data_IF_730879055468
#
_entry.id   IF_730879055468
#
_cell.length_a   1.000
_cell.length_b   1.000
_cell.length_c   1.000
_cell.angle_alpha   90.00
_cell.angle_beta   90.00
_cell.angle_gamma   90.00
#
_symmetry.space_group_name_H-M   'P 1'
#
loop_
_entity.id
_entity.type
_entity.pdbx_description
1 polymer ?
#
# COMPACT_ATOMS: atom_id res chain seq x y z
N UNK A 1 4.30 -0.51 19.43
CA UNK A 1 4.16 -1.25 18.60
C UNK A 1 3.89 0.22 17.35
N UNK A 2 4.45 0.39 16.30
CA UNK A 2 4.64 1.20 15.51
C UNK A 2 3.68 0.77 14.66
N UNK A 3 2.48 1.57 14.21
CA UNK A 3 1.58 1.55 12.88
C UNK A 3 2.17 2.57 11.99
N UNK A 4 1.76 2.18 10.55
CA UNK A 4 1.72 2.74 8.81
C UNK A 4 -0.09 3.08 8.82
N UNK A 5 -0.22 4.25 8.09
CA UNK A 5 -1.72 4.15 7.56
C UNK A 5 -1.30 3.71 6.03
N UNK A 6 -1.87 3.46 5.04
CA UNK A 6 -1.44 3.09 3.73
C UNK A 6 -2.36 3.25 3.00
N UNK A 7 -2.67 4.37 2.02
CA UNK A 7 -3.16 4.85 1.06
C UNK A 7 -3.19 3.75 -0.35
N UNK A 8 -4.15 3.47 -0.60
CA UNK A 8 -4.92 2.10 -1.16
C UNK A 8 -5.54 2.67 -2.62
N UNK A 9 -5.07 3.00 -3.79
CA UNK A 9 -6.35 3.54 -4.76
C UNK A 9 -5.96 2.62 -5.97
N UNK A 10 -7.32 2.21 -6.53
CA UNK A 10 -7.74 1.58 -7.70
C UNK A 10 -7.07 2.47 -8.83
N UNK A 11 -6.15 2.55 -9.30
CA UNK A 11 -6.12 2.74 -10.48
C UNK A 11 -5.76 2.25 -12.32
N UNK A 12 -5.56 2.73 -13.61
CA UNK A 12 -5.27 1.89 -14.75
C UNK A 12 -3.52 1.82 -14.26
N UNK A 13 -3.61 -0.13 -14.47
CA UNK A 13 -1.98 -0.70 -14.97
C UNK A 13 -1.52 0.52 -15.89
N UNK A 14 0.24 -0.04 -15.88
CA UNK A 14 1.22 0.18 -16.82
C UNK A 14 0.96 -0.33 -18.62
N UNK A 15 -0.59 -1.66 -18.54
CA UNK A 15 -0.85 -1.89 -19.38
C UNK A 15 -1.79 -1.48 -20.22
N UNK A 16 -2.63 -0.34 -19.27
CA UNK A 16 -3.81 0.54 -19.79
C UNK A 16 -4.53 -0.69 -20.15
N UNK A 17 -5.00 -1.47 -19.58
CA UNK A 17 -6.18 -2.38 -19.99
C UNK A 17 -6.86 -2.85 -18.92
N UNK A 18 -6.15 -3.03 -17.62
CA UNK A 18 -6.09 -3.92 -16.23
C UNK A 18 -6.88 -2.67 -15.06
N UNK A 19 -7.27 -2.66 -14.58
CA UNK A 19 -7.22 -1.96 -13.35
C UNK A 19 -6.25 -2.16 -12.27
N UNK A 20 -5.10 -2.25 -11.50
CA UNK A 20 -4.10 -2.48 -10.37
C UNK A 20 -4.71 -1.63 -8.76
N UNK A 21 -4.68 -2.13 -8.47
CA UNK A 21 -4.33 -1.24 -6.82
C UNK A 21 -2.81 -1.16 -6.66
N UNK A 22 -2.61 0.27 -6.29
CA UNK A 22 -2.04 1.42 -5.73
C UNK A 22 -1.76 1.86 -4.44
N UNK A 23 -0.17 1.56 -3.94
CA UNK A 23 -0.12 2.68 -2.60
C UNK A 23 0.22 3.54 -3.00
N UNK A 24 -0.18 5.30 -2.85
CA UNK A 24 0.24 5.92 -3.41
C UNK A 24 1.06 6.70 -2.13
N UNK A 25 0.55 6.49 -0.66
CA UNK A 25 1.34 6.92 0.27
C UNK A 25 0.97 6.81 1.45
N UNK A 26 2.06 6.83 2.62
CA UNK A 26 2.09 6.47 3.85
C UNK A 26 2.15 7.46 4.83
N UNK A 27 1.22 7.30 5.77
CA UNK A 27 1.09 8.13 6.78
C UNK A 27 2.00 7.51 7.96
N UNK A 28 2.51 8.23 9.13
CA UNK A 28 2.88 7.80 10.26
C UNK A 28 1.81 8.01 11.26
N UNK A 29 2.04 7.52 12.53
CA UNK A 29 1.25 7.73 13.56
C UNK A 29 1.29 9.54 14.15
N UNK A 30 2.32 10.26 13.80
CA UNK A 30 2.36 11.56 13.65
C UNK A 30 1.82 12.60 12.65
N UNK A 31 1.41 11.80 11.67
CA UNK A 31 1.05 12.47 10.74
C UNK A 31 1.54 13.10 9.48
N UNK A 32 3.35 12.82 9.68
CA UNK A 32 3.58 13.07 8.40
C UNK A 32 3.69 11.72 7.09
N UNK A 33 3.42 12.24 6.28
CA UNK A 33 3.27 11.89 4.74
C UNK A 33 4.08 11.68 3.92
N UNK A 34 4.31 10.40 3.41
CA UNK A 34 5.24 9.91 2.48
C UNK A 34 4.95 9.68 1.28
N UNK A 35 5.01 10.48 0.06
CA UNK A 35 4.37 10.14 -1.17
C UNK A 35 4.99 8.99 -1.83
N UNK A 36 4.70 7.98 -2.29
CA UNK A 36 5.50 6.61 -2.93
C UNK A 36 5.78 7.18 -4.64
N UNK A 37 6.73 7.35 -5.49
CA UNK A 37 7.11 7.48 -6.32
C UNK A 37 6.23 6.51 -7.46
N UNK A 38 5.38 6.99 -8.36
CA UNK A 38 4.69 6.41 -9.52
C UNK A 38 4.92 5.09 -9.87
N UNK A 39 5.87 4.92 -10.19
CA UNK A 39 6.88 3.84 -10.81
C UNK A 39 7.00 2.33 -9.39
N UNK A 40 7.01 2.76 -8.16
CA UNK A 40 6.74 1.71 -7.09
C UNK A 40 5.31 1.73 -6.37
N UNK A 41 3.87 2.35 -6.96
CA UNK A 41 3.08 2.52 -6.44
C UNK A 41 2.46 1.11 -6.72
N UNK A 42 2.53 0.26 -7.52
CA UNK A 42 1.74 -0.97 -7.69
C UNK A 42 1.81 -2.05 -6.92
N UNK A 43 0.77 -2.64 -6.11
CA UNK A 43 0.99 -3.21 -4.97
C UNK A 43 1.51 -4.56 -5.14
N UNK A 44 1.73 -5.32 -6.33
CA UNK A 44 2.45 -6.29 -6.54
C UNK A 44 4.11 -6.25 -6.13
N UNK A 45 4.34 -4.85 -6.51
CA UNK A 45 6.16 -4.82 -5.80
C UNK A 45 6.23 -4.84 -4.31
N UNK A 46 5.03 -4.61 -3.40
CA UNK A 46 5.27 -4.67 -2.06
C UNK A 46 4.94 -6.35 -1.62
N UNK A 47 5.18 -6.92 -1.97
CA UNK A 47 5.14 -8.35 -1.37
C UNK A 47 4.71 -8.81 0.23
N UNK A 48 5.44 -8.02 0.86
CA UNK A 48 5.42 -7.87 2.52
C UNK A 48 4.00 -7.64 2.64
N UNK A 49 3.46 -6.43 2.17
CA UNK A 49 2.13 -5.57 2.12
C UNK A 49 1.41 -6.71 1.55
N UNK A 50 0.81 -7.86 0.89
CA UNK A 50 0.27 -8.36 0.20
C UNK A 50 -0.38 -9.52 1.06
N UNK A 51 0.89 -10.23 2.17
CA UNK A 51 0.92 -11.40 3.76
C UNK A 51 -0.06 -10.62 3.85
N UNK A 52 -0.44 -9.18 3.83
CA UNK A 52 -1.34 -8.78 5.62
C UNK A 52 -2.80 -9.05 4.89
N UNK A 53 -3.45 -9.50 6.12
CA UNK A 53 -4.94 -9.63 6.27
C UNK A 53 -5.56 -8.47 5.82
N UNK A 54 -5.19 -7.54 6.34
CA UNK A 54 -5.67 -6.97 5.87
C UNK A 54 -5.41 -6.15 4.58
N UNK A 55 -4.43 -6.33 3.35
CA UNK A 55 -4.58 -6.40 2.28
C UNK A 55 -5.34 -7.44 1.69
N UNK A 56 -5.44 -8.40 1.95
CA UNK A 56 -6.37 -9.72 1.84
C UNK A 56 -7.93 -9.17 1.91
N UNK A 57 -8.08 -8.66 2.72
CA UNK A 57 -9.54 -7.84 2.90
C UNK A 57 -9.56 -6.56 1.71
N UNK A 58 -8.85 -5.93 1.61
CA UNK A 58 -8.41 -4.46 0.75
C UNK A 58 -9.11 -5.09 -0.77
N UNK A 59 -8.39 -6.16 -0.94
CA UNK A 59 -7.92 -7.11 -2.30
C UNK A 59 -9.75 -7.61 -2.90
N UNK A 60 -10.45 -8.01 -2.29
CA UNK A 60 -11.44 -8.72 -1.73
C UNK A 60 -12.62 -7.30 -1.72
N UNK A 61 -12.03 -6.04 -1.51
CA UNK A 61 -13.32 -5.07 -1.30
C UNK A 61 -13.28 -4.27 -3.01
N UNK A 62 -14.86 -4.29 -3.53
CA UNK A 62 -15.37 -3.95 -4.59
C UNK A 62 -14.74 -1.99 -4.58
N UNK A 63 -13.37 -2.12 -5.13
CA UNK A 63 -13.05 -0.67 -5.04
C UNK A 63 -13.06 -0.42 -6.87
N UNK A 64 -13.73 0.19 -7.01
CA UNK A 64 -13.69 1.21 -8.48
C UNK A 64 -12.72 1.88 -8.75
N UNK A 65 -12.37 2.25 -10.39
CA UNK A 65 -11.41 3.26 -10.12
C UNK A 65 -11.20 4.37 -9.66
N UNK A 66 -10.41 5.11 -9.32
CA UNK A 66 -10.03 6.43 -8.46
C UNK A 66 -10.89 6.42 -7.12
N UNK A 67 -11.40 5.25 -6.57
CA UNK A 67 -11.60 4.91 -5.22
C UNK A 67 -10.27 4.94 -4.23
N UNK A 68 -10.40 5.44 -2.90
CA UNK A 68 -8.90 5.15 -2.26
C UNK A 68 -9.51 4.73 -0.89
N UNK A 69 -8.96 3.88 -0.26
CA UNK A 69 -8.86 3.57 0.99
C UNK A 69 -7.94 3.67 1.77
N UNK A 70 -7.91 4.00 3.09
CA UNK A 70 -6.83 4.40 3.77
C UNK A 70 -7.10 3.82 5.25
N UNK A 71 -5.58 2.36 5.42
CA UNK A 71 -5.65 1.96 6.35
C UNK A 71 -4.30 1.59 7.30
N UNK A 72 -4.93 1.17 8.72
CA UNK A 72 -3.88 1.41 9.28
C UNK A 72 -3.39 -0.26 9.64
N UNK A 73 -1.98 -0.06 9.29
CA UNK A 73 -1.43 -1.73 9.13
C UNK A 73 -0.21 -1.48 10.51
N UNK A 74 -0.25 -2.87 11.07
CA UNK A 74 0.52 -2.93 12.24
C UNK A 74 2.04 -3.32 11.47
N UNK A 75 3.07 -2.37 11.93
CA UNK A 75 4.51 -3.04 11.53
C UNK A 75 4.60 -4.47 12.52
N UNK A 76 4.53 -5.39 12.13
CA UNK A 76 5.66 -6.60 12.76
C UNK A 76 6.99 -6.41 12.07
N UNK A 77 7.85 -7.18 12.73
CA UNK A 77 9.02 -7.19 12.59
C UNK A 77 9.61 -7.89 10.94
N UNK A 78 9.04 -8.06 10.06
CA UNK A 78 8.56 -8.91 9.38
C UNK A 78 8.62 -7.05 7.75
N UNK A 79 8.10 -6.10 8.18
CA UNK A 79 7.87 -5.23 7.78
C UNK A 79 8.82 -3.73 7.82
N UNK A 80 9.05 -4.38 9.03
CA UNK A 80 10.16 -3.29 10.39
C UNK A 80 11.40 -3.48 9.16
N UNK A 81 11.85 -5.00 8.69
CA UNK A 81 13.37 -5.40 8.24
C UNK A 81 13.42 -4.86 6.91
N UNK A 82 12.12 -5.09 6.09
CA UNK A 82 11.81 -4.72 4.65
C UNK A 82 12.35 -3.03 4.48
N UNK A 83 11.98 -1.90 5.84
CA UNK A 83 12.52 -0.54 5.70
C UNK A 83 14.02 -0.46 5.72
N UNK A 84 15.03 -1.41 6.40
CA UNK A 84 16.44 -1.10 6.28
C UNK A 84 16.97 -1.27 5.03
N UNK A 85 16.53 -2.05 4.20
CA UNK A 85 17.31 -2.26 3.11
C UNK A 85 16.94 -1.75 2.04
N UNK A 86 15.96 -0.66 2.41
CA UNK A 86 16.43 0.98 0.84
C UNK A 86 17.09 2.06 1.65
N UNK A 87 18.08 1.90 2.46
CA UNK A 87 18.75 2.89 2.31
C UNK A 87 20.18 2.74 1.39
#
# INVERSE_FOLDING_TARGET
MEKLRFEFVMKAAADKKSNALMVTSITTPDGEIFDIPAELQEVSLHTELMKTDIYKKIKNTNLKRNQKRNVWILLNAEIKAARENCK
#
